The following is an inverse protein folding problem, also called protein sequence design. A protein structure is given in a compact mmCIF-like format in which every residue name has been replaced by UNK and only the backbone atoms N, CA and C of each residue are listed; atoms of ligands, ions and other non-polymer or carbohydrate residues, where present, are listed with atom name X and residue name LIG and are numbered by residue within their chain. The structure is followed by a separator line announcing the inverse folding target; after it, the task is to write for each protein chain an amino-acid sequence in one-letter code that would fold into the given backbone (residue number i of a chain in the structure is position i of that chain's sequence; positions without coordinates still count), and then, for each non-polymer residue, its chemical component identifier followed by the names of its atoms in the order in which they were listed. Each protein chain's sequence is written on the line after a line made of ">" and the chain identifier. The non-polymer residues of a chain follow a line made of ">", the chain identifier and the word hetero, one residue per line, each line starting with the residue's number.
data_IF_254926712784
#
_entry.id   IF_254926712784
#
_cell.length_a   1.000
_cell.length_b   1.000
_cell.length_c   1.000
_cell.angle_alpha   90.00
_cell.angle_beta   90.00
_cell.angle_gamma   90.00
#
_symmetry.space_group_name_H-M   'P 1'
#
loop_
_entity.id
_entity.type
_entity.pdbx_description
1 polymer ?
#
# COMPACT_ATOMS: atom_id res chain seq x y z
N UNK A 1 21.26 36.20 -58.99
CA UNK A 1 21.08 35.70 -57.69
C UNK A 1 20.49 36.24 -57.03
N UNK A 2 20.10 35.60 -55.94
CA UNK A 2 18.72 35.47 -55.02
C UNK A 2 18.91 34.16 -53.81
N UNK A 3 19.47 34.62 -52.55
CA UNK A 3 19.62 33.71 -51.62
C UNK A 3 18.14 33.77 -51.37
N UNK A 4 17.52 32.22 -51.04
CA UNK A 4 16.39 31.76 -50.54
C UNK A 4 17.20 31.01 -49.36
N UNK A 5 17.50 31.56 -47.75
CA UNK A 5 17.75 30.90 -46.45
C UNK A 5 16.73 30.40 -46.13
N UNK A 6 16.51 28.93 -46.21
CA UNK A 6 15.49 27.91 -45.97
C UNK A 6 15.78 27.60 -44.34
N UNK A 7 14.96 28.43 -43.36
CA UNK A 7 15.22 28.48 -41.88
C UNK A 7 14.83 26.90 -41.56
N UNK A 8 15.71 25.68 -40.57
CA UNK A 8 15.25 25.12 -40.47
C UNK A 8 14.38 24.84 -39.24
N UNK A 9 12.46 24.91 -39.26
CA UNK A 9 11.85 24.59 -38.09
C UNK A 9 12.44 24.01 -37.02
N UNK A 10 12.35 24.91 -35.97
CA UNK A 10 12.92 23.41 -35.05
C UNK A 10 12.11 22.85 -34.45
N UNK A 11 12.56 21.54 -34.57
CA UNK A 11 10.83 20.05 -33.91
C UNK A 11 11.14 19.90 -32.58
N UNK A 12 11.18 21.06 -31.77
CA UNK A 12 11.09 20.77 -30.37
C UNK A 12 9.73 20.29 -30.17
N UNK A 13 10.17 18.41 -30.32
CA UNK A 13 8.80 17.72 -30.16
C UNK A 13 9.21 18.26 -28.51
N UNK A 14 8.22 18.94 -27.49
CA UNK A 14 8.03 18.84 -26.39
C UNK A 14 7.64 17.32 -25.42
N UNK A 15 8.79 17.26 -24.52
CA UNK A 15 8.90 16.34 -23.75
C UNK A 15 8.35 16.94 -22.78
N UNK A 16 7.30 16.45 -22.78
CA UNK A 16 6.14 16.79 -21.67
C UNK A 16 6.63 15.59 -20.83
N UNK A 17 8.02 15.99 -19.69
CA UNK A 17 7.88 15.63 -18.52
C UNK A 17 6.78 15.58 -17.82
N UNK A 18 6.16 13.61 -17.90
CA UNK A 18 5.40 13.32 -17.02
C UNK A 18 5.73 13.69 -15.83
N UNK A 19 6.01 15.01 -15.03
CA UNK A 19 6.11 15.36 -13.65
C UNK A 19 5.27 14.84 -13.09
N UNK A 20 3.94 13.66 -12.93
CA UNK A 20 3.42 13.07 -12.19
C UNK A 20 4.09 13.31 -10.64
N UNK A 21 3.41 14.22 -10.08
CA UNK A 21 3.93 14.54 -8.81
C UNK A 21 3.80 13.65 -7.71
N UNK A 22 4.89 12.96 -7.56
CA UNK A 22 5.35 12.19 -7.24
C UNK A 22 5.19 12.29 -5.53
N UNK A 23 4.16 12.16 -4.31
CA UNK A 23 4.47 12.48 -3.10
C UNK A 23 5.60 11.58 -2.85
N UNK A 24 6.70 12.39 -2.37
CA UNK A 24 7.81 12.15 -1.64
C UNK A 24 7.50 11.21 -0.55
N UNK A 25 7.21 9.85 -1.26
CA UNK A 25 7.44 8.58 0.10
C UNK A 25 8.95 9.14 0.68
N UNK A 26 8.40 8.74 2.21
CA UNK A 26 10.05 9.54 3.25
C UNK A 26 10.98 8.01 2.80
N UNK A 27 12.04 8.73 2.77
CA UNK A 27 13.64 7.36 2.67
C UNK A 27 13.32 6.18 3.37
N UNK A 28 12.61 5.87 4.76
CA UNK A 28 12.67 5.10 5.30
C UNK A 28 11.15 4.11 4.66
N UNK A 29 10.09 4.67 4.25
CA UNK A 29 9.50 3.76 3.77
C UNK A 29 9.73 3.48 2.30
N UNK A 30 10.78 4.47 1.85
CA UNK A 30 11.30 3.41 0.25
C UNK A 30 11.81 2.84 0.29
N UNK A 31 12.66 2.67 1.66
CA UNK A 31 14.12 1.48 2.34
C UNK A 31 13.01 0.24 2.42
N UNK A 32 12.51 0.47 3.60
CA UNK A 32 11.41 -1.15 3.84
C UNK A 32 10.73 -1.31 2.62
N UNK A 33 10.28 -0.96 1.53
CA UNK A 33 9.79 -1.43 0.20
C UNK A 33 10.81 -2.46 -0.52
N UNK A 34 11.63 -1.35 -1.02
CA UNK A 34 12.92 -1.91 -1.80
C UNK A 34 13.18 -3.06 -1.03
N UNK A 35 13.93 -3.27 0.39
CA UNK A 35 14.01 -4.54 1.57
C UNK A 35 13.19 -5.92 1.63
N UNK A 36 11.82 -5.23 1.12
CA UNK A 36 10.48 -6.26 0.98
C UNK A 36 10.04 -6.66 -0.56
N UNK A 37 11.22 -6.30 -1.72
CA UNK A 37 10.65 -6.40 -2.75
C UNK A 37 9.40 -6.09 -3.44
N UNK A 38 8.93 -4.58 -3.11
CA UNK A 38 7.45 -4.02 -3.11
C UNK A 38 7.69 -2.86 -4.37
N UNK A 39 6.42 -3.14 -5.10
CA UNK A 39 6.21 -1.90 -5.49
C UNK A 39 5.05 -0.94 -5.28
N UNK A 40 5.14 0.26 -5.06
CA UNK A 40 4.24 1.03 -4.49
C UNK A 40 3.67 2.10 -6.20
N UNK A 41 2.21 1.90 -5.91
CA UNK A 41 1.82 2.14 -7.21
C UNK A 41 0.87 3.36 -6.72
N UNK A 42 1.25 4.86 -6.77
CA UNK A 42 0.29 5.41 -6.11
C UNK A 42 -1.25 6.35 -6.87
N UNK A 43 -1.90 5.97 -5.91
CA UNK A 43 -3.34 6.43 -6.57
C UNK A 43 -2.81 7.84 -6.92
N UNK A 44 -3.44 8.35 -8.19
CA UNK A 44 -3.10 9.66 -8.42
C UNK A 44 -4.48 10.29 -8.78
N UNK A 45 -5.57 9.35 -8.88
CA UNK A 45 -7.28 10.25 -9.57
C UNK A 45 -7.62 10.61 -8.66
N UNK A 46 -7.72 10.80 -7.19
CA UNK A 46 -8.27 10.89 -6.13
C UNK A 46 -8.06 12.66 -4.71
N UNK A 47 -6.61 12.75 -5.38
CA UNK A 47 -5.99 13.62 -5.24
C UNK A 47 -5.43 13.15 -3.33
N UNK A 48 -5.03 12.10 -3.60
CA UNK A 48 -4.32 11.41 -2.38
C UNK A 48 -3.53 12.34 -2.06
N UNK A 49 -3.60 12.64 -0.91
CA UNK A 49 -1.96 13.29 0.21
C UNK A 49 -1.66 12.22 1.66
N UNK A 50 -0.50 12.72 1.68
CA UNK A 50 0.59 12.40 2.48
C UNK A 50 0.04 12.59 3.56
N UNK A 51 -0.38 11.80 5.14
CA UNK A 51 -0.84 12.41 6.03
C UNK A 51 1.08 12.32 6.91
N UNK A 52 1.12 13.05 8.04
CA UNK A 52 2.27 12.65 9.16
C UNK A 52 1.91 11.72 9.80
N UNK A 53 2.38 10.25 9.93
CA UNK A 53 2.47 9.45 10.61
C UNK A 53 1.77 10.04 12.24
N UNK A 54 0.99 10.03 12.36
CA UNK A 54 0.41 10.55 14.32
C UNK A 54 0.87 9.50 15.06
N UNK A 55 1.31 10.00 15.97
CA UNK A 55 1.53 8.85 16.82
C UNK A 55 0.25 8.70 17.55
N UNK A 56 0.29 7.61 17.71
CA UNK A 56 -0.69 6.45 18.59
C UNK A 56 -0.04 5.73 19.50
N UNK A 57 -0.27 5.47 20.91
CA UNK A 57 0.18 4.49 21.20
C UNK A 57 -0.66 3.32 21.06
N UNK A 58 -0.87 3.04 20.07
CA UNK A 58 -2.07 1.37 20.10
C UNK A 58 -1.09 0.82 18.62
N UNK A 59 -0.48 1.12 17.47
CA UNK A 59 0.30 1.00 16.60
C UNK A 59 0.79 1.42 15.72
N UNK A 60 1.80 1.88 15.65
CA UNK A 60 2.92 2.57 14.49
C UNK A 60 2.79 2.11 12.95
N UNK A 61 2.83 2.74 12.17
CA UNK A 61 2.70 2.37 10.71
C UNK A 61 3.74 3.94 10.00
N UNK A 62 4.05 2.53 8.97
CA UNK A 62 5.46 3.38 8.55
C UNK A 62 5.15 4.57 7.10
N UNK A 63 3.88 4.41 6.67
CA UNK A 63 3.54 5.35 5.76
C UNK A 63 2.05 5.61 5.81
N UNK A 64 1.49 6.60 5.46
CA UNK A 64 -0.09 6.91 5.31
C UNK A 64 -0.79 8.01 4.05
N UNK A 65 -1.75 7.75 3.80
CA UNK A 65 -2.13 8.92 2.81
C UNK A 65 -3.52 9.00 3.45
N UNK A 66 -4.25 9.93 2.76
CA UNK A 66 -5.40 10.66 2.37
C UNK A 66 -6.31 11.03 1.65
N UNK A 67 -7.51 10.12 1.18
CA UNK A 67 -8.04 11.22 0.53
C UNK A 67 -9.42 11.78 0.86
N UNK A 68 -9.81 12.91 1.20
CA UNK A 68 -10.83 13.55 1.34
C UNK A 68 -12.61 13.55 0.07
N UNK A 69 -11.36 13.07 -0.95
CA UNK A 69 -12.89 13.35 -2.01
C UNK A 69 -13.45 11.98 -1.96
N UNK A 70 -12.83 10.42 -1.66
CA UNK A 70 -13.28 9.14 -1.36
C UNK A 70 -13.25 8.79 0.05
N UNK A 71 -13.49 9.69 0.78
CA UNK A 71 -13.37 9.65 2.71
C UNK A 71 -12.38 8.81 3.01
N UNK A 72 -11.38 8.14 2.06
CA UNK A 72 -10.71 6.83 2.87
C UNK A 72 -9.15 7.61 3.47
N UNK A 73 -8.85 6.75 4.46
CA UNK A 73 -7.68 7.03 5.04
C UNK A 73 -6.97 5.65 4.39
N UNK A 74 -5.35 5.76 4.10
CA UNK A 74 -4.32 3.87 4.00
C UNK A 74 -3.59 4.22 4.63
N UNK A 75 -3.24 3.20 5.73
CA UNK A 75 -2.19 3.05 6.46
C UNK A 75 -1.04 2.26 5.81
N UNK A 76 -0.17 1.74 6.03
CA UNK A 76 0.96 1.07 5.36
C UNK A 76 1.71 0.52 6.66
N UNK A 77 1.77 -0.72 6.60
CA UNK A 77 3.16 -1.26 7.87
C UNK A 77 3.99 -2.78 6.81
N UNK A 78 5.04 -2.11 6.78
CA UNK A 78 6.10 -3.21 5.62
C UNK A 78 6.96 -3.56 6.89
N UNK A 79 7.10 -4.89 6.52
CA UNK A 79 7.78 -6.07 7.56
C UNK A 79 8.68 -6.88 6.45
N UNK A 80 9.69 -6.50 6.18
CA UNK A 80 10.56 -6.81 5.23
C UNK A 80 11.07 -8.80 6.27
N UNK A 81 11.74 -9.31 5.08
CA UNK A 81 11.76 -10.59 5.69
C UNK A 81 13.12 -10.40 6.59
N UNK A 82 13.08 -10.93 7.47
CA UNK A 82 14.35 -11.40 8.59
C UNK A 82 14.16 -12.67 8.96
N UNK A 83 15.46 -13.33 7.99
CA UNK A 83 15.85 -14.91 8.95
C UNK A 83 15.63 -15.11 10.15
N UNK A 84 15.23 -16.34 10.61
CA UNK A 84 14.84 -16.44 11.78
C UNK A 84 13.95 -15.70 12.95
N UNK A 85 13.18 -14.77 12.35
CA UNK A 85 12.38 -13.97 13.22
C UNK A 85 10.68 -14.66 13.02
N UNK A 86 10.13 -15.19 14.26
CA UNK A 86 8.65 -15.94 14.14
C UNK A 86 7.81 -15.07 13.33
N UNK A 87 7.87 -13.41 13.25
CA UNK A 87 6.83 -12.63 12.11
C UNK A 87 7.30 -12.89 11.02
N UNK A 88 8.29 -13.33 10.27
CA UNK A 88 8.48 -13.79 8.74
C UNK A 88 7.91 -14.89 8.14
N UNK A 89 8.05 -16.15 9.48
CA UNK A 89 7.57 -17.34 9.11
C UNK A 89 5.83 -17.95 9.92
N UNK A 90 5.29 -16.98 10.27
CA UNK A 90 3.99 -17.21 10.54
C UNK A 90 3.53 -15.76 9.83
N UNK A 91 3.04 -15.27 8.93
CA UNK A 91 2.42 -14.02 8.32
C UNK A 91 1.06 -14.39 9.13
N UNK A 92 0.39 -15.44 9.19
CA UNK A 92 -1.01 -15.78 9.28
C UNK A 92 -1.52 -15.12 10.89
N UNK A 93 -0.25 -15.66 11.76
CA UNK A 93 -0.24 -15.37 12.96
C UNK A 93 -0.26 -13.70 13.39
N UNK A 94 0.58 -13.09 12.38
CA UNK A 94 0.89 -12.00 13.33
C UNK A 94 -0.52 -11.20 12.23
N UNK A 95 -0.81 -11.39 10.84
CA UNK A 95 -1.98 -10.46 10.71
C UNK A 95 -3.46 -10.65 11.15
N UNK A 96 -3.51 -12.23 11.94
CA UNK A 96 -4.54 -12.40 12.92
C UNK A 96 -4.39 -11.59 14.48
N UNK A 97 -2.83 -11.17 14.72
CA UNK A 97 -2.64 -10.44 16.12
C UNK A 97 -2.85 -9.21 15.66
N UNK A 98 -2.65 -8.45 14.62
CA UNK A 98 -2.65 -7.00 14.41
C UNK A 98 -3.96 -7.09 14.78
N UNK A 99 -5.11 -7.83 13.77
CA UNK A 99 -6.25 -7.52 13.29
C UNK A 99 -7.13 -7.43 14.90
N UNK A 100 -6.93 -8.75 15.60
CA UNK A 100 -7.04 -8.71 17.23
C UNK A 100 -6.78 -7.01 18.16
N UNK A 101 -5.38 -6.84 18.04
CA UNK A 101 -5.04 -5.94 18.18
C UNK A 101 -5.73 -4.74 18.42
N UNK A 102 -5.90 -3.96 16.77
CA UNK A 102 -6.38 -2.67 16.46
C UNK A 102 -8.27 -2.94 16.84
N UNK A 103 -8.48 -4.12 16.69
CA UNK A 103 -10.41 -4.24 16.71
C UNK A 103 -10.67 -3.92 18.11
N UNK A 104 -11.84 -3.38 17.98
CA UNK A 104 -12.75 -2.78 19.23
C UNK A 104 -12.78 -3.83 19.87
N UNK A 105 -12.82 -3.68 21.43
CA UNK A 105 -13.40 -4.50 22.38
C UNK A 105 -14.50 -4.75 23.10
N UNK A 106 -15.21 -3.99 22.04
CA UNK A 106 -16.94 -4.23 22.35
C UNK A 106 -16.97 -5.28 21.66
N UNK A 107 -18.23 -5.62 22.65
CA UNK A 107 -19.04 -7.30 22.55
C UNK A 107 -20.09 -6.98 20.94
N UNK A 108 -20.63 -5.89 20.90
CA UNK A 108 -21.12 -5.80 19.96
C UNK A 108 -20.91 -5.87 18.78
N UNK A 109 -19.24 -5.59 18.55
CA UNK A 109 -18.73 -5.82 17.13
C UNK A 109 -18.23 -6.99 17.42
N UNK A 110 -17.70 -7.34 15.23
CA UNK A 110 -17.09 -8.74 15.42
C UNK A 110 -15.93 -8.59 14.07
N UNK A 111 -14.93 -9.57 14.21
CA UNK A 111 -14.06 -9.52 13.23
C UNK A 111 -14.30 -10.11 11.88
N UNK A 112 -14.19 -10.19 11.05
CA UNK A 112 -14.88 -11.09 9.80
C UNK A 112 -13.46 -11.08 9.50
N UNK A 113 -13.08 -12.29 8.76
CA UNK A 113 -11.74 -12.63 8.24
C UNK A 113 -11.98 -13.78 6.88
N UNK A 114 -11.43 -13.19 5.79
CA UNK A 114 -11.23 -14.20 4.68
C UNK A 114 -9.96 -14.19 3.74
N UNK A 115 -9.62 -15.40 3.76
CA UNK A 115 -8.49 -15.75 2.92
C UNK A 115 -8.85 -15.06 0.85
N UNK A 116 -7.55 -14.51 0.56
CA UNK A 116 -7.84 -14.24 -0.61
C UNK A 116 -7.51 -15.48 -1.21
N UNK A 117 -8.51 -15.62 -2.45
CA UNK A 117 -8.02 -16.54 -4.00
C UNK A 117 -6.38 -16.57 -4.19
N UNK A 118 -5.89 -17.84 -4.41
CA UNK A 118 -4.39 -17.67 -4.73
C UNK A 118 -4.53 -17.03 -6.29
N UNK A 119 -5.54 -17.19 -7.11
CA UNK A 119 -5.17 -16.62 -8.50
C UNK A 119 -5.50 -14.92 -8.17
N UNK A 120 -5.80 -14.53 -7.55
CA UNK A 120 -5.65 -13.23 -7.45
C UNK A 120 -4.51 -12.66 -6.52
N UNK A 121 -4.06 -13.40 -5.37
CA UNK A 121 -2.89 -13.29 -5.02
C UNK A 121 -1.56 -13.00 -6.35
N UNK A 122 -1.48 -14.08 -7.17
CA UNK A 122 -0.74 -14.67 -8.73
C UNK A 122 -0.93 -13.23 -8.87
N UNK A 123 -2.30 -12.97 -9.70
CA UNK A 123 -2.24 -12.23 -11.36
C UNK A 123 -2.15 -11.13 -10.43
N UNK A 124 -2.90 -10.47 -9.23
CA UNK A 124 -2.92 -9.36 -8.68
C UNK A 124 -1.69 -8.50 -7.66
N UNK A 125 -1.27 -9.49 -6.92
CA UNK A 125 -0.34 -9.12 -6.04
C UNK A 125 1.02 -9.52 -6.18
N UNK A 126 1.27 -10.80 -6.68
CA UNK A 126 2.73 -11.31 -7.34
C UNK A 126 2.93 -11.99 -5.76
N UNK A 127 1.42 -12.17 -4.85
CA UNK A 127 2.14 -12.82 -3.38
C UNK A 127 1.78 -14.27 -3.25
N UNK A 128 2.37 -14.84 -1.86
CA UNK A 128 1.99 -16.23 -1.48
C UNK A 128 1.14 -16.92 -1.20
N UNK A 129 0.91 -16.08 -0.45
CA UNK A 129 -0.38 -15.89 0.52
C UNK A 129 -1.04 -14.48 0.97
N UNK A 130 -2.29 -14.33 1.65
CA UNK A 130 -2.72 -13.15 1.83
C UNK A 130 -4.43 -13.15 2.50
N UNK A 131 -4.69 -12.19 3.34
CA UNK A 131 -6.16 -12.47 4.00
C UNK A 131 -6.36 -10.94 4.37
N UNK A 132 -7.32 -10.76 4.56
CA UNK A 132 -8.60 -9.53 4.74
C UNK A 132 -8.96 -10.03 6.26
N UNK A 133 -9.04 -8.81 6.76
CA UNK A 133 -9.94 -8.48 8.29
C UNK A 133 -10.61 -7.26 7.37
N UNK A 134 -11.83 -7.67 8.42
CA UNK A 134 -12.99 -6.48 8.72
C UNK A 134 -13.43 -6.19 10.20
N UNK A 135 -13.04 -4.64 10.64
CA UNK A 135 -13.41 -4.94 11.70
C UNK A 135 -13.16 -2.92 12.20
N UNK A 136 -14.33 -3.04 13.17
CA UNK A 136 -14.31 -1.66 13.78
C UNK A 136 -13.27 -1.41 14.46
N UNK A 137 -11.92 -0.56 14.68
CA UNK A 137 -10.69 0.00 15.05
C UNK A 137 -11.19 0.67 16.47
N UNK A 138 -10.10 0.57 17.16
CA UNK A 138 -9.96 1.31 18.54
C UNK A 138 -9.85 2.94 18.12
N UNK A 139 -10.55 3.49 18.75
CA UNK A 139 -10.79 4.44 18.66
C UNK A 139 -9.26 5.70 18.70
N UNK A 140 -8.60 4.67 20.04
CA UNK A 140 -6.98 5.29 19.96
C UNK A 140 -5.79 4.99 18.72
N UNK A 141 -6.47 4.06 17.72
CA UNK A 141 -6.04 3.84 16.38
C UNK A 141 -6.50 5.08 15.82
N UNK A 142 -7.96 4.54 15.54
CA UNK A 142 -8.36 5.35 14.14
C UNK A 142 -9.66 6.19 14.53
N UNK A 143 -9.84 7.43 13.96
CA UNK A 143 -11.06 8.00 14.34
C UNK A 143 -12.58 7.50 13.06
N UNK A 144 -12.15 6.75 12.39
CA UNK A 144 -12.88 6.52 10.91
C UNK A 144 -13.80 4.87 12.24
N UNK A 145 -14.95 4.47 11.68
CA UNK A 145 -15.52 3.22 11.60
C UNK A 145 -15.37 2.23 11.48
N UNK A 146 -14.59 1.97 10.47
CA UNK A 146 -14.15 0.66 10.08
C UNK A 146 -13.16 0.73 9.46
N UNK A 147 -12.18 -0.54 9.75
CA UNK A 147 -11.02 -0.96 8.85
C UNK A 147 -10.84 -2.22 8.15
N UNK A 148 -10.82 -2.20 6.94
CA UNK A 148 -10.35 -3.21 6.03
C UNK A 148 -8.93 -3.62 6.06
N UNK A 149 -8.20 -4.57 6.49
CA UNK A 149 -6.62 -5.00 6.79
C UNK A 149 -6.66 -5.66 5.75
N UNK A 150 -5.86 -5.76 4.90
CA UNK A 150 -5.24 -6.41 3.87
C UNK A 150 -3.80 -6.33 4.55
N UNK A 151 -3.28 -8.47 4.59
CA UNK A 151 -2.16 -8.63 4.90
C UNK A 151 -1.60 -9.23 3.12
N UNK A 152 -0.60 -9.31 3.08
CA UNK A 152 -0.40 -9.83 1.70
C UNK A 152 1.62 -9.99 2.37
N UNK A 153 1.81 -11.27 1.75
CA UNK A 153 3.25 -12.18 2.20
C UNK A 153 3.94 -12.75 1.07
N UNK A 154 5.24 -12.70 0.76
CA UNK A 154 5.90 -13.45 -0.01
C UNK A 154 7.08 -13.97 0.66
N UNK A 155 6.91 -15.04 0.30
CA UNK A 155 8.16 -15.78 0.74
C UNK A 155 9.95 -15.33 0.59
N UNK A 156 10.27 -15.17 2.01
CA UNK A 156 11.85 -14.92 1.64
C UNK A 156 11.55 -13.38 1.33
N UNK A 157 10.65 -12.62 1.02
CA UNK A 157 10.54 -11.01 0.67
C UNK A 157 9.87 -10.31 2.04
N UNK A 158 8.76 -10.18 2.82
CA UNK A 158 8.30 -9.90 3.69
C UNK A 158 6.65 -10.00 3.78
N UNK A 159 6.52 -9.15 4.37
CA UNK A 159 4.66 -9.07 4.51
C UNK A 159 4.88 -7.27 4.38
N UNK A 160 3.50 -7.24 3.61
CA UNK A 160 2.86 -6.10 3.93
C UNK A 160 1.26 -5.85 4.75
N UNK A 161 1.32 -5.07 4.72
CA UNK A 161 0.13 -4.55 6.04
C UNK A 161 -0.51 -3.35 5.29
N UNK A 162 -1.87 -3.53 4.92
CA UNK A 162 -2.40 -2.13 4.22
C UNK A 162 -3.94 -2.08 4.82
N UNK A 163 -4.02 -0.75 6.07
CA UNK A 163 -5.33 -0.68 6.59
C UNK A 163 -6.21 0.31 5.98
N UNK A 164 -7.39 0.42 5.34
CA UNK A 164 -8.35 1.13 4.65
C UNK A 164 -9.06 1.49 5.69
N UNK A 165 -9.16 2.85 6.34
CA UNK A 165 -9.92 3.36 7.35
C UNK A 165 -11.19 4.50 6.64
N UNK A 166 -12.46 4.07 6.45
CA UNK A 166 -13.43 4.85 6.14
C UNK A 166 -14.46 4.38 7.49
N UNK A 167 -15.82 5.37 7.09
CA UNK A 167 -16.75 5.45 7.83
C UNK A 167 -17.97 4.66 6.36
N UNK A 168 -17.77 5.08 4.97
CA UNK A 168 -18.79 4.14 4.18
C UNK A 168 -17.67 3.89 3.13
N UNK A 169 -17.80 2.49 2.80
CA UNK A 169 -17.20 2.50 1.89
C UNK A 169 -17.13 2.98 0.23
N UNK A 170 -16.20 3.18 -0.51
CA UNK A 170 -16.06 4.28 -1.45
C UNK A 170 -16.33 3.46 -2.55
N UNK A 171 -16.75 3.39 -3.89
CA UNK A 171 -16.52 2.30 -5.05
C UNK A 171 -15.66 2.00 -5.42
N UNK A 172 -14.17 2.91 -5.11
CA UNK A 172 -13.15 2.97 -5.46
C UNK A 172 -12.23 2.08 -4.49
N UNK A 173 -12.55 1.40 -3.67
CA UNK A 173 -12.15 1.06 -2.54
C UNK A 173 -11.20 -0.32 -3.06
N UNK A 174 -12.07 -1.14 -3.72
CA UNK A 174 -11.11 -2.29 -4.50
C UNK A 174 -10.31 -1.94 -5.51
N UNK A 175 -10.19 -0.96 -5.94
CA UNK A 175 -9.01 -0.82 -6.91
C UNK A 175 -7.84 -0.09 -6.14
N UNK A 176 -7.91 0.38 -4.59
CA UNK A 176 -7.09 0.95 -4.15
C UNK A 176 -5.79 -0.24 -3.45
N UNK A 177 -6.49 -1.34 -3.70
CA UNK A 177 -5.64 -2.69 -3.08
C UNK A 177 -4.66 -2.68 -3.52
N UNK A 178 -4.39 -2.60 -5.09
CA UNK A 178 -3.92 -3.34 -6.27
C UNK A 178 -2.85 -1.76 -6.55
N UNK A 179 -2.53 -1.17 -4.95
CA UNK A 179 -1.45 -0.22 -4.72
C UNK A 179 -0.44 -0.12 -4.74
N UNK A 180 -0.14 -1.83 -4.17
CA UNK A 180 0.67 -2.56 -3.83
C UNK A 180 1.17 -3.81 -4.07
N UNK A 181 2.01 -4.54 -4.85
CA UNK A 181 2.42 -5.59 -5.27
C UNK A 181 3.69 -5.91 -5.05
N UNK A 182 4.17 -6.99 -4.96
CA UNK A 182 5.45 -7.72 -5.23
C UNK A 182 6.11 -7.42 -6.22
N UNK A 183 7.17 -7.51 -6.40
CA UNK A 183 8.24 -7.86 -7.82
C UNK A 183 7.92 -8.88 -8.32
N UNK A 184 7.83 -9.23 -9.41
CA UNK A 184 8.33 -10.55 -10.15
C UNK A 184 9.44 -11.07 -9.84
N UNK A 185 9.94 -12.18 -10.05
CA UNK A 185 11.40 -12.99 -9.71
C UNK A 185 11.47 -13.27 -10.93
N UNK A 186 11.95 -12.17 -11.89
CA UNK A 186 12.35 -12.09 -13.27
C UNK A 186 12.98 -10.81 -14.16
N UNK A 187 13.51 -9.62 -13.26
CA UNK A 187 13.88 -8.60 -14.39
C UNK A 187 15.00 -8.00 -12.96
N UNK A 188 16.47 -8.84 -12.77
CA UNK A 188 17.12 -8.33 -11.72
C UNK A 188 18.79 -9.17 -11.68
N UNK A 189 18.86 -10.18 -12.79
CA UNK A 189 20.06 -10.25 -13.23
C UNK A 189 20.12 -9.40 -14.53
N UNK A 190 21.45 -8.77 -14.36
CA UNK A 190 21.96 -8.08 -15.36
C UNK A 190 23.40 -8.98 -14.87
N UNK A 191 23.56 -10.01 -15.82
CA UNK A 191 25.13 -10.71 -15.61
C UNK A 191 26.13 -9.17 -16.29
#
# INVERSE_FOLDING_TARGET
>A
MAYRTILPLAFFFLASALSHAQIRTGDEFARLLGQAGIEFIEPVEANYKRVPAWKNPIQSYDYAIRSRKEGIEIRYLIRPYELGAPASGAPHVEASRLAMHLATNDPDYRIAAREIDPEILSDGFHADWGMQFFFRPKTGFARRNHCELLALHKDGQGTAFVLFLFDEPSRELGHRFYALQFREEGLGKVD
#
